data_IF_436596018845
#
_entry.id   IF_436596018845
#
_cell.length_a   1.000
_cell.length_b   1.000
_cell.length_c   1.000
_cell.angle_alpha   90.00
_cell.angle_beta   90.00
_cell.angle_gamma   90.00
#
_symmetry.space_group_name_H-M   'P 1'
#
loop_
_entity.id
_entity.type
_entity.pdbx_description
1 polymer ?
#
# COMPACT_ATOMS: atom_id res chain seq x y z
N UNK A 1 -13.29 22.90 18.92
CA UNK A 1 -14.71 22.37 19.25
C UNK A 1 -14.59 21.63 17.55
N UNK A 2 -14.77 22.10 16.56
CA UNK A 2 -14.98 21.34 14.81
C UNK A 2 -13.77 20.91 15.25
N UNK A 3 -12.93 20.76 15.35
CA UNK A 3 -11.76 19.39 15.41
C UNK A 3 -11.83 18.60 16.23
N UNK A 4 -12.16 18.84 17.53
CA UNK A 4 -12.92 17.82 18.24
C UNK A 4 -14.08 17.03 17.75
N UNK A 5 -15.19 17.43 17.35
CA UNK A 5 -15.67 16.92 16.94
C UNK A 5 -15.95 15.81 15.44
N UNK A 6 -14.65 16.53 15.11
CA UNK A 6 -14.01 15.78 13.61
C UNK A 6 -13.31 14.38 13.87
N UNK A 7 -12.65 14.89 14.95
CA UNK A 7 -11.89 13.40 15.57
C UNK A 7 -12.81 12.68 16.30
N UNK A 8 -14.24 12.83 17.08
CA UNK A 8 -14.87 11.88 17.70
C UNK A 8 -16.28 11.69 16.60
N UNK A 9 -16.23 12.04 15.70
CA UNK A 9 -16.76 11.50 14.32
C UNK A 9 -15.68 10.34 13.49
N UNK A 10 -14.54 10.66 13.25
CA UNK A 10 -13.42 9.47 12.76
C UNK A 10 -13.13 8.63 13.90
N UNK A 11 -13.30 8.63 15.02
CA UNK A 11 -13.09 7.36 15.55
C UNK A 11 -14.29 6.60 15.53
N UNK A 12 -15.29 7.12 15.17
CA UNK A 12 -16.27 6.23 15.44
C UNK A 12 -16.90 6.12 13.72
N UNK A 13 -16.65 6.63 13.22
CA UNK A 13 -17.10 5.86 11.24
C UNK A 13 -15.64 5.69 10.64
N UNK A 14 -14.71 6.27 10.88
CA UNK A 14 -13.02 5.79 9.89
C UNK A 14 -12.20 4.57 10.96
N UNK A 15 -11.32 4.28 10.40
CA UNK A 15 -10.21 3.14 10.57
C UNK A 15 -9.26 3.80 11.74
N UNK A 16 -8.69 3.79 12.40
CA UNK A 16 -6.96 4.29 12.49
C UNK A 16 -5.72 3.47 12.08
N UNK A 17 -6.14 2.31 11.06
CA UNK A 17 -4.98 2.03 10.67
C UNK A 17 -4.46 2.89 9.55
N UNK A 18 -2.98 1.90 8.75
CA UNK A 18 -2.26 2.56 7.98
C UNK A 18 -1.06 4.25 8.53
N UNK A 19 -0.65 3.66 9.79
CA UNK A 19 0.45 4.24 10.04
C UNK A 19 -0.15 5.73 9.94
N UNK A 20 -0.89 5.99 10.90
CA UNK A 20 -1.11 8.01 10.88
C UNK A 20 -1.93 8.44 9.53
N UNK A 21 -1.99 7.69 8.52
CA UNK A 21 -2.28 8.27 7.27
C UNK A 21 -3.63 8.84 7.36
N UNK A 22 -4.45 8.49 7.99
CA UNK A 22 -5.65 9.08 7.78
C UNK A 22 -6.23 9.77 8.66
N UNK A 23 -5.36 9.90 9.79
CA UNK A 23 -5.57 10.93 11.09
C UNK A 23 -4.65 12.59 10.63
N UNK A 24 -3.84 12.45 9.32
CA UNK A 24 -2.85 13.69 9.33
C UNK A 24 -3.92 15.12 9.27
N UNK A 25 -4.97 15.27 8.63
CA UNK A 25 -5.99 16.14 8.94
C UNK A 25 -6.34 16.46 10.27
N UNK A 26 -6.23 15.79 11.17
CA UNK A 26 -6.86 16.25 12.39
C UNK A 26 -5.60 16.68 13.41
N UNK A 27 -4.38 16.12 12.58
CA UNK A 27 -3.10 16.86 13.42
C UNK A 27 -2.64 18.29 12.96
N UNK A 28 -3.24 18.42 11.72
CA UNK A 28 -2.93 19.39 10.73
C UNK A 28 -4.13 20.41 11.29
N UNK A 29 -5.90 20.44 11.83
CA UNK A 29 -6.24 21.38 12.01
C UNK A 29 -5.83 21.44 12.87
N UNK A 30 -5.52 20.40 14.76
CA UNK A 30 -5.53 20.70 15.53
C UNK A 30 -4.02 22.06 15.67
N UNK A 31 -3.20 21.70 15.21
CA UNK A 31 -2.18 22.28 14.72
C UNK A 31 -2.22 23.79 14.09
N UNK A 32 -3.37 24.40 13.22
CA UNK A 32 -3.59 25.52 13.32
C UNK A 32 -4.68 26.20 14.11
N UNK A 33 -5.09 25.19 14.91
CA UNK A 33 -6.23 25.94 15.95
C UNK A 33 -5.01 26.26 17.47
N UNK A 34 -4.12 25.74 17.45
CA UNK A 34 -3.53 25.97 18.87
C UNK A 34 -2.16 27.06 18.81
N UNK A 35 -1.49 26.63 17.01
CA UNK A 35 -0.31 27.66 17.04
C UNK A 35 -0.56 29.38 17.83
N UNK A 36 -1.78 29.57 17.03
CA UNK A 36 -2.15 31.12 17.66
C UNK A 36 -2.17 31.07 19.28
N UNK A 37 -2.46 30.80 19.86
CA UNK A 37 -3.08 30.02 21.05
C UNK A 37 -1.46 30.53 21.92
N UNK A 38 -0.91 29.77 21.43
CA UNK A 38 0.80 29.85 21.91
C UNK A 38 1.50 31.04 21.62
N UNK A 39 0.63 31.66 21.01
CA UNK A 39 1.72 33.10 20.49
C UNK A 39 2.37 33.79 22.17
N UNK A 40 1.31 33.78 23.11
CA UNK A 40 2.04 34.26 24.22
C UNK A 40 3.11 33.93 24.90
N UNK A 41 3.15 32.10 24.39
CA UNK A 41 3.65 31.11 25.31
C UNK A 41 5.19 31.43 24.71
N UNK A 42 5.39 31.66 23.36
CA UNK A 42 6.32 31.66 22.52
C UNK A 42 7.07 33.60 23.05
N UNK A 43 6.38 34.15 22.58
CA UNK A 43 7.07 35.84 23.02
C UNK A 43 7.40 35.75 24.38
N UNK A 44 7.16 35.46 25.36
CA UNK A 44 7.10 35.71 26.74
C UNK A 44 7.82 33.78 27.72
N UNK A 45 8.48 33.18 26.74
CA UNK A 45 8.54 31.85 27.28
C UNK A 45 9.29 31.75 28.59
N UNK A 46 10.45 32.82 29.02
CA UNK A 46 10.87 32.18 30.32
C UNK A 46 10.11 33.29 31.71
N UNK A 47 9.44 33.95 31.17
CA UNK A 47 8.73 34.25 32.25
C UNK A 47 7.48 33.56 32.60
N UNK A 48 6.59 32.94 31.12
CA UNK A 48 5.27 31.80 31.41
C UNK A 48 6.00 30.57 32.53
N UNK A 49 7.31 30.05 31.79
CA UNK A 49 7.90 29.08 32.36
C UNK A 49 7.87 28.89 34.34
N UNK A 50 8.43 30.16 34.84
CA UNK A 50 8.75 30.55 36.15
C UNK A 50 7.23 30.96 36.65
N UNK A 51 5.78 31.42 35.92
CA UNK A 51 4.82 31.57 36.92
C UNK A 51 3.87 30.21 37.00
N UNK A 52 3.95 29.78 35.61
CA UNK A 52 3.36 28.17 35.64
C UNK A 52 3.88 27.16 35.36
N UNK A 53 4.84 26.82 36.29
CA UNK A 53 5.54 25.36 36.55
C UNK A 53 4.95 24.22 36.42
N UNK A 54 3.47 23.85 36.00
CA UNK A 54 3.09 22.76 35.97
C UNK A 54 2.64 23.02 34.45
N UNK A 55 2.45 23.88 33.75
CA UNK A 55 1.89 23.63 32.38
C UNK A 55 3.56 23.84 31.76
N UNK A 56 4.65 24.29 32.50
CA UNK A 56 5.73 24.33 31.62
C UNK A 56 5.90 22.95 31.63
N UNK A 57 5.95 22.18 32.89
CA UNK A 57 6.38 20.52 32.85
C UNK A 57 5.63 19.70 31.74
N UNK A 58 4.15 20.20 31.63
CA UNK A 58 3.28 19.51 30.69
C UNK A 58 4.02 19.83 29.37
N UNK A 59 4.41 20.88 29.02
CA UNK A 59 4.83 21.62 27.56
C UNK A 59 6.06 20.61 27.51
N UNK A 60 7.14 20.71 28.28
CA UNK A 60 8.46 19.83 28.29
C UNK A 60 8.01 18.24 28.04
N UNK A 61 7.19 17.69 28.74
CA UNK A 61 7.40 16.67 28.17
C UNK A 61 6.44 16.13 27.21
N UNK A 62 5.30 16.93 26.79
CA UNK A 62 4.87 17.11 25.37
C UNK A 62 6.12 16.83 24.35
N UNK A 63 6.64 18.03 24.40
CA UNK A 63 8.12 18.00 23.40
C UNK A 63 8.79 16.87 23.10
N UNK A 64 9.50 16.26 24.75
CA UNK A 64 10.08 15.20 25.01
C UNK A 64 9.80 13.85 24.00
N UNK A 65 7.77 13.82 24.17
CA UNK A 65 7.02 12.78 23.92
C UNK A 65 7.19 12.93 22.49
N UNK A 66 7.22 14.15 21.45
CA UNK A 66 7.20 14.21 20.09
C UNK A 66 8.17 13.91 19.27
N UNK A 67 9.69 14.21 20.00
CA UNK A 67 11.29 13.95 19.73
C UNK A 67 10.97 12.14 19.45
N UNK A 68 10.60 11.83 20.46
CA UNK A 68 10.31 10.28 20.89
C UNK A 68 9.71 9.78 19.29
N UNK A 69 8.51 10.13 19.26
CA UNK A 69 7.52 9.82 18.41
C UNK A 69 8.25 10.18 16.70
N UNK A 70 8.70 11.06 16.71
CA UNK A 70 9.85 11.45 15.48
C UNK A 70 10.60 10.40 15.14
N UNK A 71 11.45 10.04 16.40
CA UNK A 71 12.68 9.43 16.03
C UNK A 71 11.82 7.98 15.66
N UNK A 72 11.35 7.71 16.38
CA UNK A 72 10.55 6.20 15.92
C UNK A 72 9.71 6.27 14.69
N UNK A 73 8.65 7.46 14.21
CA UNK A 73 8.25 7.70 13.07
C UNK A 73 9.17 7.79 11.78
N UNK A 74 10.45 8.44 12.05
CA UNK A 74 11.65 8.69 10.70
C UNK A 74 11.57 6.94 10.67
N UNK A 75 12.64 6.34 10.81
CA UNK A 75 12.42 5.27 11.02
C UNK A 75 11.56 4.41 10.47
N UNK A 76 10.48 4.06 11.02
CA UNK A 76 9.49 3.17 10.00
C UNK A 76 9.25 3.96 8.81
N UNK A 77 9.56 5.38 8.77
CA UNK A 77 9.33 6.12 7.09
C UNK A 77 10.16 5.25 6.45
N UNK A 78 12.08 5.50 6.60
CA UNK A 78 12.80 4.83 5.86
C UNK A 78 12.40 3.44 5.70
N UNK A 79 12.45 2.46 6.35
CA UNK A 79 12.02 0.92 6.39
C UNK A 79 10.73 1.13 5.45
N UNK A 80 9.67 1.80 5.32
CA UNK A 80 8.66 1.45 4.79
C UNK A 80 8.72 2.05 3.17
N UNK A 81 9.65 3.10 2.82
CA UNK A 81 10.02 3.58 1.97
C UNK A 81 10.91 2.19 1.10
N UNK A 82 11.76 1.36 1.89
CA UNK A 82 12.49 0.52 1.39
C UNK A 82 11.65 -0.80 0.70
N UNK A 83 10.45 -0.96 1.78
CA UNK A 83 9.56 -2.08 0.97
C UNK A 83 8.61 -1.35 -0.12
N UNK A 84 8.36 -0.67 -0.22
CA UNK A 84 7.50 0.03 -1.35
C UNK A 84 8.58 0.12 -2.71
N UNK A 85 10.09 0.20 -1.92
CA UNK A 85 10.90 -0.02 -3.65
C UNK A 85 10.98 -1.54 -3.63
N UNK A 86 11.54 -1.88 -3.11
CA UNK A 86 11.67 -3.99 -2.86
C UNK A 86 10.49 -4.80 -3.79
N UNK A 87 9.01 -3.85 -3.24
CA UNK A 87 8.17 -4.98 -4.03
C UNK A 87 7.55 -4.08 -5.15
N UNK A 88 6.90 -3.18 -4.78
CA UNK A 88 5.78 -2.17 -5.94
C UNK A 88 6.57 -1.74 -6.29
N UNK A 89 7.83 -0.78 -6.35
CA UNK A 89 8.75 -0.59 -7.52
C UNK A 89 9.20 -1.11 -8.50
N UNK A 90 9.68 -2.22 -7.83
CA UNK A 90 10.18 -3.67 -8.76
C UNK A 90 9.21 -4.46 -9.53
N UNK A 91 7.96 -4.58 -9.22
CA UNK A 91 6.99 -4.85 -10.19
C UNK A 91 6.45 -4.15 -10.95
N UNK A 92 6.63 -2.99 -10.65
CA UNK A 92 6.43 -1.79 -11.73
C UNK A 92 7.77 -1.60 -12.88
N UNK A 93 8.76 -1.52 -12.30
CA UNK A 93 10.41 -1.62 -13.27
C UNK A 93 9.81 -2.88 -13.73
N UNK A 94 9.89 -4.36 -13.36
CA UNK A 94 9.61 -5.51 -14.20
C UNK A 94 8.50 -4.87 -15.26
N UNK A 95 7.01 -4.50 -14.74
CA UNK A 95 6.37 -4.82 -15.99
C UNK A 95 6.57 -3.83 -17.19
N UNK A 96 7.12 -2.40 -16.81
CA UNK A 96 7.38 -1.30 -17.63
C UNK A 96 8.59 -1.97 -18.60
N UNK A 97 9.59 -2.71 -18.13
CA UNK A 97 10.48 -3.53 -19.01
C UNK A 97 10.18 -4.12 -19.84
N UNK A 98 9.39 -5.04 -19.99
CA UNK A 98 8.74 -6.12 -20.86
C UNK A 98 7.13 -6.09 -21.14
N UNK A 99 6.81 -5.91 -20.47
CA UNK A 99 5.06 -5.40 -20.73
C UNK A 99 4.47 -4.61 -20.37
N UNK A 100 5.81 -3.26 -20.85
CA UNK A 100 4.68 -2.00 -21.09
C UNK A 100 3.63 -2.11 -22.31
N UNK A 101 2.49 -1.47 -22.37
CA UNK A 101 1.35 -1.73 -23.49
C UNK A 101 0.88 -2.79 -23.43
N UNK A 102 1.22 -3.77 -22.48
CA UNK A 102 0.16 -5.16 -22.24
C UNK A 102 -0.53 -5.26 -21.28
N UNK A 103 -1.47 -6.39 -21.17
CA UNK A 103 -3.23 -6.38 -20.42
C UNK A 103 -2.22 -7.17 -19.13
N UNK A 104 -2.66 -6.36 -18.11
CA UNK A 104 -1.86 -7.05 -16.81
C UNK A 104 -3.24 -7.01 -15.43
N UNK A 105 -3.18 -7.73 -14.58
CA UNK A 105 -3.91 -8.11 -13.66
C UNK A 105 -3.14 -7.82 -12.11
N UNK A 106 -3.16 -6.98 -11.67
CA UNK A 106 -3.01 -6.10 -10.38
C UNK A 106 -4.01 -6.61 -9.15
N UNK A 107 -3.65 -6.41 -7.89
CA UNK A 107 -4.41 -6.10 -6.76
C UNK A 107 -4.03 -5.26 -5.78
N UNK A 108 -2.43 -4.84 -5.84
CA UNK A 108 -2.00 -3.64 -5.29
C UNK A 108 -1.61 -2.64 -6.55
N UNK A 109 -2.02 -1.64 -7.21
CA UNK A 109 -1.73 -1.02 -8.46
C UNK A 109 -0.96 0.54 -8.05
N UNK A 110 -1.12 0.80 -6.86
CA UNK A 110 -0.18 2.28 -7.15
C UNK A 110 1.03 2.53 -7.62
N UNK A 111 1.93 1.67 -7.67
CA UNK A 111 3.02 2.26 -8.14
C UNK A 111 3.45 1.65 -9.64
N UNK A 112 2.54 0.39 -10.15
CA UNK A 112 2.00 0.11 -11.42
C UNK A 112 1.39 0.90 -12.43
N UNK A 113 0.54 1.32 -11.75
CA UNK A 113 0.09 2.64 -12.60
C UNK A 113 0.56 3.75 -12.59
N UNK A 114 1.35 4.05 -11.80
CA UNK A 114 2.31 4.99 -11.75
C UNK A 114 3.40 5.18 -12.83
N UNK A 115 4.13 4.38 -12.93
CA UNK A 115 5.22 4.05 -13.67
C UNK A 115 4.98 2.86 -15.40
N UNK A 116 4.24 2.79 -15.58
CA UNK A 116 3.70 1.65 -16.53
C UNK A 116 2.56 2.47 -17.45
N UNK A 117 2.29 2.12 -18.58
CA UNK A 117 1.69 2.32 -19.78
C UNK A 117 0.72 0.88 -19.81
N UNK A 118 0.22 0.16 -18.95
CA UNK A 118 -0.17 -0.97 -18.75
C UNK A 118 -1.84 -0.71 -19.02
N UNK A 119 -2.47 -2.20 -19.39
CA UNK A 119 -4.04 -2.11 -19.37
C UNK A 119 -3.95 -2.80 -18.49
N UNK A 120 -4.56 -2.24 -17.54
CA UNK A 120 -5.13 -2.44 -15.78
C UNK A 120 -6.11 -3.17 -15.91
N UNK A 121 -6.56 -4.85 -15.22
CA UNK A 121 -7.42 -4.69 -14.76
C UNK A 121 -7.13 -5.18 -13.38
N UNK A 122 -7.80 -4.28 -12.05
CA UNK A 122 -7.80 -4.12 -10.55
C UNK A 122 -8.82 -5.22 -10.13
N UNK A 123 -7.92 -6.19 -9.44
CA UNK A 123 -9.09 -7.24 -8.87
C UNK A 123 -9.32 -6.93 -7.27
N UNK A 124 -9.30 -5.38 -7.01
CA UNK A 124 -9.76 -4.68 -5.64
C UNK A 124 -10.62 -4.30 -6.22
N UNK A 125 -10.82 -3.77 -7.24
CA UNK A 125 -11.96 -2.72 -7.60
C UNK A 125 -11.62 -1.51 -7.52
N UNK A 126 -10.55 -1.01 -7.56
CA UNK A 126 -10.20 0.86 -7.62
C UNK A 126 -10.43 1.19 -8.37
N UNK A 127 -9.54 0.79 -9.57
CA UNK A 127 -9.33 1.17 -10.76
C UNK A 127 -9.75 0.49 -12.32
N UNK A 128 -10.73 -0.76 -11.90
CA UNK A 128 -11.36 -1.70 -12.56
C UNK A 128 -13.17 -1.19 -12.23
N UNK A 129 -13.94 -1.28 -12.96
CA UNK A 129 -15.27 -1.58 -12.57
C UNK A 129 -15.88 -2.65 -12.79
N UNK A 130 -15.20 -3.36 -13.98
CA UNK A 130 -15.74 -4.28 -13.83
C UNK A 130 -15.37 -5.68 -12.82
N UNK A 131 -14.53 -5.63 -11.54
CA UNK A 131 -14.37 -6.30 -10.47
C UNK A 131 -15.25 -5.62 -8.95
N UNK A 132 -15.78 -4.33 -9.36
CA UNK A 132 -16.71 -3.75 -8.33
C UNK A 132 -17.95 -4.49 -7.66
N UNK A 133 -18.34 -5.29 -8.60
CA UNK A 133 -19.30 -6.07 -8.33
C UNK A 133 -19.16 -6.90 -7.44
N UNK A 134 -18.05 -7.77 -7.16
CA UNK A 134 -17.36 -8.97 -6.98
C UNK A 134 -16.61 -7.92 -4.86
N UNK A 135 -16.41 -6.62 -5.30
CA UNK A 135 -16.16 -6.50 -3.83
C UNK A 135 -17.33 -5.54 -3.11
N UNK A 136 -18.35 -5.05 -3.64
CA UNK A 136 -19.32 -4.90 -2.77
C UNK A 136 -20.56 -5.56 -2.66
N UNK A 137 -20.52 -6.87 -2.94
CA UNK A 137 -21.33 -7.57 -2.67
C UNK A 137 -20.14 -9.00 -2.18
N UNK A 138 -20.28 -8.99 -0.85
CA UNK A 138 -19.74 -9.85 -0.19
C UNK A 138 -20.47 -11.56 -0.24
N UNK A 139 -21.48 -11.60 -1.17
CA UNK A 139 -22.65 -12.24 -1.16
C UNK A 139 -22.34 -13.19 -2.19
N UNK A 140 -21.42 -13.15 -2.65
CA UNK A 140 -20.72 -13.87 -4.24
C UNK A 140 -20.24 -15.25 -3.77
N UNK A 141 -20.43 -16.27 -4.31
CA UNK A 141 -19.38 -17.73 -4.11
C UNK A 141 -18.37 -17.44 -4.45
N UNK A 142 -17.30 -17.74 -4.00
CA UNK A 142 -15.88 -17.63 -4.63
C UNK A 142 -15.67 -18.35 -5.66
N UNK A 143 -16.68 -19.32 -6.28
CA UNK A 143 -16.29 -19.94 -7.64
C UNK A 143 -16.81 -18.69 -8.91
N UNK A 144 -18.00 -18.05 -8.11
CA UNK A 144 -18.31 -17.03 -9.19
C UNK A 144 -17.04 -16.04 -10.02
N UNK A 145 -16.49 -15.44 -8.52
CA UNK A 145 -15.78 -14.52 -8.81
C UNK A 145 -14.51 -15.16 -10.15
N UNK A 146 -13.80 -16.65 -9.14
CA UNK A 146 -12.90 -17.22 -9.89
C UNK A 146 -13.10 -17.38 -10.98
N UNK A 147 -14.39 -17.56 -11.52
CA UNK A 147 -14.78 -18.13 -13.09
C UNK A 147 -15.12 -16.67 -13.91
N UNK A 148 -15.34 -15.46 -13.53
CA UNK A 148 -15.25 -14.30 -14.17
C UNK A 148 -14.24 -14.18 -14.35
N UNK A 149 -12.93 -13.99 -13.17
CA UNK A 149 -11.62 -13.78 -13.81
C UNK A 149 -10.90 -14.64 -14.44
N UNK A 150 -10.88 -16.03 -14.85
CA UNK A 150 -10.62 -17.13 -15.43
C UNK A 150 -10.88 -16.66 -17.07
N UNK A 151 -12.63 -16.58 -17.32
CA UNK A 151 -12.98 -16.23 -18.46
C UNK A 151 -12.79 -14.97 -18.98
N UNK A 152 -13.04 -13.74 -18.23
CA UNK A 152 -12.64 -12.75 -18.32
C UNK A 152 -11.11 -12.10 -19.21
N UNK A 153 -10.11 -12.86 -18.40
CA UNK A 153 -8.74 -12.77 -18.64
C UNK A 153 -8.19 -13.19 -19.80
N UNK A 154 -8.90 -14.91 -19.96
CA UNK A 154 -8.67 -14.90 -21.19
C UNK A 154 -9.20 -14.42 -22.49
N UNK A 155 -10.62 -14.35 -22.50
CA UNK A 155 -11.68 -13.34 -23.54
C UNK A 155 -10.93 -11.84 -24.21
N UNK A 156 -10.34 -11.31 -23.10
CA UNK A 156 -9.74 -10.16 -23.34
C UNK A 156 -7.97 -10.72 -23.32
N UNK A 157 -7.62 -11.20 -23.13
CA UNK A 157 -6.04 -11.78 -23.98
C UNK A 157 -5.26 -11.13 -23.07
N UNK A 158 -5.47 -11.30 -21.48
CA UNK A 158 -4.71 -10.75 -20.44
C UNK A 158 -3.06 -11.49 -20.41
N UNK A 159 -2.04 -11.07 -20.09
CA UNK A 159 -0.47 -11.61 -20.57
C UNK A 159 -0.43 -12.45 -18.95
N UNK A 160 -0.51 -11.34 -18.06
CA UNK A 160 -0.09 -11.29 -16.75
C UNK A 160 -0.69 -11.22 -15.53
N UNK A 161 -0.40 -11.85 -14.76
CA UNK A 161 -0.90 -11.48 -12.95
C UNK A 161 0.11 -11.47 -12.13
N UNK A 162 0.27 -10.02 -11.56
CA UNK A 162 1.01 -9.79 -10.13
C UNK A 162 0.42 -9.28 -8.99
N UNK A 163 0.35 -10.33 -8.04
CA UNK A 163 -0.92 -10.34 -7.02
C UNK A 163 -0.33 -10.51 -5.96
N UNK A 164 -0.48 -9.75 -4.56
CA UNK A 164 -0.97 -10.65 -3.48
C UNK A 164 -1.74 -11.80 -3.60
N UNK A 165 -1.42 -13.65 -3.25
CA UNK A 165 -2.18 -14.27 -3.21
C UNK A 165 -3.28 -14.47 -2.15
N UNK A 166 -2.78 -13.68 -0.66
CA UNK A 166 -3.70 -13.61 0.71
C UNK A 166 -4.55 -12.68 0.61
N UNK A 167 -4.63 -12.25 -1.05
CA UNK A 167 -5.95 -11.14 -1.35
C UNK A 167 -7.05 -11.46 -1.82
N UNK A 168 -6.52 -12.62 -3.03
CA UNK A 168 -7.41 -13.19 -3.82
C UNK A 168 -7.71 -14.73 -3.29
N UNK A 169 -6.93 -15.58 -2.22
CA UNK A 169 -6.84 -17.22 -1.99
C UNK A 169 -7.96 -17.51 -3.04
N UNK A 170 -9.27 -18.46 -2.33
CA UNK A 170 -10.01 -19.54 -3.75
C UNK A 170 -9.81 -18.48 -4.48
N UNK A 171 -10.07 -16.98 -5.21
CA UNK A 171 -10.28 -16.97 -6.33
C UNK A 171 -9.21 -16.63 -7.15
N UNK A 172 -8.12 -16.99 -7.16
CA UNK A 172 -6.76 -17.34 -8.01
C UNK A 172 -7.55 -17.95 -9.17
N UNK A 173 -7.72 -17.81 -10.17
CA UNK A 173 -8.11 -18.54 -11.76
C UNK A 173 -7.23 -20.50 -11.48
N UNK A 174 -7.63 -21.48 -12.16
CA UNK A 174 -6.91 -22.78 -11.72
C UNK A 174 -5.95 -22.58 -13.38
N UNK A 175 -6.79 -21.71 -14.28
CA UNK A 175 -5.80 -21.65 -15.78
C UNK A 175 -4.49 -20.68 -15.16
N UNK A 176 -4.39 -19.93 -14.33
CA UNK A 176 -3.02 -19.28 -14.05
C UNK A 176 -2.08 -19.96 -13.78
N UNK A 177 -0.76 -19.76 -14.26
CA UNK A 177 0.49 -20.71 -14.32
C UNK A 177 1.49 -19.63 -13.29
N UNK A 178 1.45 -19.83 -12.29
CA UNK A 178 2.74 -19.47 -11.10
C UNK A 178 4.07 -19.61 -11.56
N UNK A 179 4.20 -18.55 -12.14
CA UNK A 179 6.24 -18.11 -12.80
C UNK A 179 6.83 -17.96 -11.82
N UNK A 180 6.64 -16.77 -10.97
CA UNK A 180 7.72 -16.92 -9.66
C UNK A 180 6.82 -16.30 -8.28
N UNK A 181 7.64 -16.76 -7.24
CA UNK A 181 6.91 -15.43 -6.13
C UNK A 181 8.30 -14.42 -5.96
N UNK A 182 8.02 -13.03 -5.69
CA UNK A 182 8.45 -12.23 -4.92
C UNK A 182 8.67 -12.45 -3.58
N UNK A 183 9.73 -12.38 -2.44
CA UNK A 183 9.20 -12.00 -1.39
C UNK A 183 10.43 -10.99 -1.04
N UNK A 184 10.12 -10.10 -0.08
CA UNK A 184 10.94 -9.38 1.33
C UNK A 184 11.04 -9.55 2.12
N UNK A 185 12.17 -8.69 2.70
CA UNK A 185 12.29 -9.18 4.38
C UNK A 185 11.83 -8.13 5.04
N UNK A 186 10.85 -8.37 6.21
CA UNK A 186 10.41 -7.49 7.24
C UNK A 186 9.85 -6.16 6.84
N UNK A 187 8.30 -6.59 6.27
CA UNK A 187 7.45 -6.11 5.29
C UNK A 187 6.76 -4.76 6.66
N UNK A 188 6.94 -3.41 6.29
CA UNK A 188 6.41 -2.82 7.50
C UNK A 188 4.96 -2.11 6.66
N UNK A 189 5.13 -1.55 5.58
CA UNK A 189 4.11 -0.68 4.93
C UNK A 189 3.19 -1.13 3.88
N UNK A 190 4.04 -2.67 2.77
CA UNK A 190 3.29 -3.06 2.38
C UNK A 190 2.45 -4.54 3.06
N UNK A 191 1.63 -4.71 2.14
CA UNK A 191 0.19 -5.64 2.67
C UNK A 191 0.70 -6.78 3.23
N UNK A 192 1.78 -7.79 2.50
CA UNK A 192 2.51 -8.92 2.97
C UNK A 192 3.73 -8.86 2.44
N UNK A 193 4.92 -9.78 2.88
CA UNK A 193 5.79 -10.23 2.48
C UNK A 193 6.20 -10.74 0.76
N UNK A 194 5.20 -11.58 0.28
CA UNK A 194 5.22 -12.09 -0.74
C UNK A 194 4.39 -11.71 -1.99
N UNK A 195 4.95 -11.05 -3.27
CA UNK A 195 3.92 -10.98 -4.49
C UNK A 195 4.03 -12.21 -5.58
N UNK A 196 3.44 -12.84 -5.97
CA UNK A 196 3.30 -13.74 -7.00
C UNK A 196 3.06 -13.13 -7.90
N UNK A 197 4.07 -13.95 -9.22
CA UNK A 197 3.72 -13.51 -10.61
C UNK A 197 3.01 -14.77 -11.16
N UNK A 198 2.25 -14.61 -12.73
CA UNK A 198 1.34 -15.71 -12.98
C UNK A 198 1.86 -15.20 -14.20
N UNK A 199 1.64 -16.52 -15.33
CA UNK A 199 1.37 -16.42 -16.54
C UNK A 199 -0.35 -16.54 -16.70
N UNK A 200 -0.94 -15.35 -17.57
CA UNK A 200 -2.43 -16.01 -17.54
C UNK A 200 -3.05 -16.65 -18.49
N UNK A 201 -2.26 -16.08 -19.63
CA UNK A 201 -1.96 -17.41 -21.04
C UNK A 201 -1.04 -18.33 -20.57
N UNK A 202 -1.08 -19.86 -20.81
CA UNK A 202 -0.10 -20.24 -20.28
C UNK A 202 1.18 -20.59 -21.30
N UNK A 203 0.77 -20.07 -22.87
CA UNK A 203 1.57 -20.36 -23.45
C UNK A 203 2.64 -19.28 -23.75
N UNK A 204 2.37 -18.41 -22.63
CA UNK A 204 3.62 -17.48 -22.28
C UNK A 204 4.16 -17.57 -21.16
N UNK A 205 4.10 -19.22 -20.63
CA UNK A 205 4.58 -19.12 -19.15
C UNK A 205 6.19 -19.29 -19.25
N UNK A 206 6.63 -19.67 -20.43
CA UNK A 206 8.24 -20.04 -20.40
C UNK A 206 9.06 -18.61 -21.16
N UNK A 207 8.68 -17.78 -21.26
CA UNK A 207 9.07 -16.29 -22.00
C UNK A 207 9.02 -15.75 -20.52
N UNK A 208 8.09 -16.15 -19.81
CA UNK A 208 7.33 -14.89 -18.37
C UNK A 208 9.16 -15.49 -17.44
N UNK A 209 9.30 -16.81 -17.70
CA UNK A 209 9.92 -17.20 -16.54
C UNK A 209 11.15 -16.22 -17.23
N UNK A 210 12.05 -16.74 -18.28
CA UNK A 210 12.67 -16.10 -18.91
C UNK A 210 13.16 -14.69 -18.25
N UNK A 211 11.91 -14.30 -18.76
CA UNK A 211 11.95 -12.57 -18.73
C UNK A 211 12.22 -12.14 -17.20
N UNK A 212 11.73 -13.26 -16.18
CA UNK A 212 12.10 -12.85 -14.47
C UNK A 212 13.22 -13.04 -14.24
N UNK A 213 13.72 -14.21 -14.85
CA UNK A 213 15.44 -14.61 -15.00
C UNK A 213 16.55 -13.22 -15.25
N UNK A 214 15.73 -12.64 -16.04
CA UNK A 214 16.82 -12.11 -16.64
C UNK A 214 16.62 -10.18 -16.52
N UNK A 215 15.43 -10.08 -15.42
CA UNK A 215 16.13 -8.71 -15.06
C UNK A 215 16.54 -8.73 -13.74
N UNK A 216 16.69 -7.46 -13.48
CA UNK A 216 18.04 -6.89 -12.68
C UNK A 216 17.42 -6.84 -11.49
N UNK A 217 16.80 -7.77 -10.79
CA UNK A 217 15.64 -7.41 -9.24
C UNK A 217 16.71 -6.73 -8.29
N UNK A 218 16.30 -6.05 -7.41
CA UNK A 218 17.02 -5.41 -6.54
C UNK A 218 17.54 -6.64 -5.37
N UNK A 219 18.67 -6.48 -5.01
CA UNK A 219 19.42 -7.26 -4.07
C UNK A 219 18.75 -8.30 -2.99
N UNK A 220 17.71 -7.18 -2.39
CA UNK A 220 16.91 -7.49 -1.09
C UNK A 220 15.87 -8.24 -1.31
N UNK A 221 15.33 -8.70 -2.64
CA UNK A 221 13.96 -9.03 -3.56
C UNK A 221 14.58 -10.92 -3.38
N UNK A 222 14.32 -11.57 -2.92
CA UNK A 222 14.76 -13.31 -3.33
C UNK A 222 13.42 -13.49 -3.90
N UNK A 223 13.72 -13.71 -4.89
CA UNK A 223 13.21 -14.36 -6.10
C UNK A 223 12.66 -15.61 -6.18
N UNK A 224 11.66 -16.26 -6.74
CA UNK A 224 11.95 -18.14 -6.06
C UNK A 224 11.15 -18.37 -7.91
N UNK A 225 11.62 -19.05 -8.35
CA UNK A 225 11.17 -19.50 -9.69
C UNK A 225 10.12 -20.91 -9.54
N UNK A 226 8.61 -20.93 -10.13
CA UNK A 226 7.70 -22.03 -9.64
C UNK A 226 8.39 -23.05 -10.74
N UNK A 227 8.34 -23.81 -10.16
CA UNK A 227 8.90 -25.53 -10.57
C UNK A 227 7.56 -25.81 -12.44
#
# INVERSE_FOLDING_TARGET
>A
IVISLLMICHSMFADFKGMFRYEAYILAGFSMALIPKLKDLFENFGNYIRSERLIAGIVLMNIFLLIYKFSFAHKMLENGGKNIYEQQMQSAKFLHTYYNESKVVANDIGAITCFTDIHLLDTAGLGSVETIVFNENKKHPDAEFQNFLAQYTTNNAYDIAIIYDAWLQNYIPKNWKKAAELKIKNPITVARDKVSIYAVDQDNLQELKENIRNFNWNRNVDVTIAN
#
